data_IF_438003247014
#
_entry.id   IF_438003247014
#
_cell.length_a   1.000
_cell.length_b   1.000
_cell.length_c   1.000
_cell.angle_alpha   90.00
_cell.angle_beta   90.00
_cell.angle_gamma   90.00
#
_symmetry.space_group_name_H-M   'P 1'
#
loop_
_entity.id
_entity.type
_entity.pdbx_description
1 polymer ?
#
# COMPACT_ATOMS: atom_id res chain seq x y z
N UNK A 1 -15.77 -13.86 29.17
CA UNK A 1 -16.54 -12.14 28.63
C UNK A 1 -15.94 -11.61 27.38
N UNK A 2 -16.96 -11.80 26.60
CA UNK A 2 -16.06 -11.36 25.16
C UNK A 2 -16.15 -10.32 24.30
N UNK A 3 -14.72 -9.12 24.64
CA UNK A 3 -15.02 -7.70 24.03
C UNK A 3 -15.12 -7.78 22.88
N UNK A 4 -16.23 -7.42 22.18
CA UNK A 4 -16.94 -6.78 20.73
C UNK A 4 -16.45 -6.26 20.27
N UNK A 5 -14.89 -5.98 19.54
CA UNK A 5 -14.54 -4.65 19.06
C UNK A 5 -15.38 -4.68 18.01
N UNK A 6 -16.18 -3.91 17.79
CA UNK A 6 -16.68 -3.05 16.56
C UNK A 6 -16.12 -2.38 15.79
N UNK A 7 -14.85 -2.21 15.78
CA UNK A 7 -13.63 -1.11 15.61
C UNK A 7 -12.69 -1.16 14.29
N UNK A 8 -13.00 -2.72 13.65
CA UNK A 8 -11.56 -2.97 12.43
C UNK A 8 -11.99 -2.28 11.26
N UNK A 9 -12.96 -1.68 11.10
CA UNK A 9 -13.73 -0.74 9.50
C UNK A 9 -12.94 0.11 8.89
N UNK A 10 -12.77 1.00 9.99
CA UNK A 10 -12.10 2.79 9.80
C UNK A 10 -10.98 2.64 9.49
N UNK A 11 -9.91 1.87 9.73
CA UNK A 11 -8.39 1.80 9.31
C UNK A 11 -8.28 1.05 7.96
N UNK A 12 -8.74 0.64 7.00
CA UNK A 12 -8.62 -0.10 5.99
C UNK A 12 -8.39 1.20 4.75
N UNK A 13 -9.32 2.30 5.01
CA UNK A 13 -9.09 3.32 3.60
C UNK A 13 -7.79 3.64 3.86
N UNK A 14 -7.37 4.11 5.20
CA UNK A 14 -6.04 5.21 5.17
C UNK A 14 -4.57 5.05 4.64
N UNK A 15 -4.75 3.05 5.40
CA UNK A 15 -3.46 2.71 4.80
C UNK A 15 -3.48 2.45 3.49
N UNK A 16 -4.42 2.04 2.75
CA UNK A 16 -4.35 1.52 1.66
C UNK A 16 -3.67 2.68 -0.10
N UNK A 17 -3.82 3.77 1.07
CA UNK A 17 -3.04 5.22 0.01
C UNK A 17 -1.30 5.10 0.27
N UNK A 18 -0.61 4.24 1.11
CA UNK A 18 0.31 4.33 1.69
C UNK A 18 0.99 2.98 0.72
N UNK A 19 0.19 2.06 -0.17
CA UNK A 19 0.30 0.74 -0.65
C UNK A 19 1.06 0.95 -1.77
N UNK A 20 2.11 0.33 -2.28
CA UNK A 20 3.23 0.30 -3.21
C UNK A 20 2.47 -0.52 -4.46
N UNK A 21 2.74 -0.58 -5.97
CA UNK A 21 1.70 -1.13 -6.87
C UNK A 21 2.27 -2.68 -6.65
N UNK A 22 3.46 -3.20 -5.90
CA UNK A 22 3.90 -4.46 -5.84
C UNK A 22 2.82 -4.85 -5.02
N UNK A 23 2.59 -4.18 -4.15
CA UNK A 23 2.43 -4.78 -2.87
C UNK A 23 0.28 -5.10 -3.36
N UNK A 24 -0.32 -3.94 -3.87
CA UNK A 24 -1.15 -3.69 -4.87
C UNK A 24 -1.36 -4.90 -5.54
N UNK A 25 -0.99 -5.29 -6.27
CA UNK A 25 -1.13 -6.27 -7.44
C UNK A 25 -1.00 -7.56 -6.78
N UNK A 26 0.50 -7.91 -5.42
CA UNK A 26 -0.18 -9.34 -5.09
C UNK A 26 -1.27 -9.42 -4.26
N UNK A 27 -2.13 -8.00 -3.57
CA UNK A 27 -3.27 -8.45 -2.89
C UNK A 27 -4.66 -8.83 -3.84
N UNK A 28 -3.88 -8.57 -5.27
CA UNK A 28 -5.05 -8.70 -6.29
C UNK A 28 -4.85 -10.10 -6.55
N UNK A 29 -4.09 -10.61 -6.97
CA UNK A 29 -3.54 -12.28 -7.17
C UNK A 29 -4.04 -13.27 -6.14
N UNK A 30 -4.07 -12.37 -4.44
CA UNK A 30 -4.26 -13.71 -3.74
C UNK A 30 -5.38 -13.63 -3.98
N UNK A 31 -5.97 -12.61 -4.12
CA UNK A 31 -7.83 -12.50 -3.06
C UNK A 31 -8.73 -12.37 -4.82
N UNK A 32 -7.90 -13.22 -6.18
CA UNK A 32 -8.31 -13.18 -7.18
C UNK A 32 -9.54 -11.92 -7.75
N UNK A 33 -9.30 -11.53 -9.01
CA UNK A 33 -10.13 -10.22 -9.42
C UNK A 33 -11.57 -10.01 -9.17
N UNK A 34 -11.86 -10.69 -7.93
CA UNK A 34 -13.38 -10.49 -7.62
C UNK A 34 -13.87 -9.01 -6.96
N UNK A 35 -12.88 -8.11 -7.49
CA UNK A 35 -13.72 -6.68 -7.33
C UNK A 35 -14.69 -6.82 -7.88
N UNK A 36 -15.74 -6.71 -6.14
CA UNK A 36 -16.99 -6.10 -6.87
C UNK A 36 -17.41 -5.00 -7.86
N UNK A 37 -18.08 -5.02 -8.80
CA UNK A 37 -18.82 -3.80 -9.77
C UNK A 37 -18.63 -2.40 -8.56
N UNK A 38 -19.35 -2.38 -7.81
CA UNK A 38 -19.56 -1.27 -6.73
C UNK A 38 -18.28 -1.08 -6.59
N UNK A 39 -17.29 -1.80 -6.24
CA UNK A 39 -15.92 -1.34 -5.93
C UNK A 39 -14.91 -0.72 -6.50
N UNK A 40 -15.37 -1.04 -8.33
CA UNK A 40 -14.54 -0.46 -8.92
C UNK A 40 -13.82 0.61 -9.20
N UNK A 41 -14.37 2.05 -8.58
CA UNK A 41 -13.95 3.29 -8.64
C UNK A 41 -12.38 3.16 -7.26
N UNK A 42 -13.09 2.59 -5.80
CA UNK A 42 -12.13 2.97 -4.77
C UNK A 42 -11.17 1.69 -5.57
N UNK A 43 -11.03 0.76 -6.02
CA UNK A 43 -9.79 -0.12 -7.07
C UNK A 43 -9.27 0.47 -7.80
N UNK A 44 -9.85 1.76 -8.74
CA UNK A 44 -8.80 2.30 -9.46
C UNK A 44 -8.43 3.28 -9.03
N UNK A 45 -8.97 3.96 -7.61
CA UNK A 45 -8.41 5.20 -6.93
C UNK A 45 -6.98 4.38 -5.93
N UNK A 46 -6.93 3.53 -5.62
CA UNK A 46 -6.11 2.41 -5.16
C UNK A 46 -4.82 2.26 -6.41
N UNK A 47 -5.08 1.89 -7.34
CA UNK A 47 -4.34 1.60 -8.05
C UNK A 47 -3.03 2.79 -8.44
N UNK A 48 -4.18 3.60 -8.96
CA UNK A 48 -3.17 5.18 -8.90
C UNK A 48 -2.31 5.66 -7.87
N UNK A 49 -2.90 5.45 -6.98
CA UNK A 49 -2.23 6.16 -5.99
C UNK A 49 -0.96 4.77 -5.48
N UNK A 50 -1.03 3.75 -5.44
CA UNK A 50 -0.10 3.06 -5.93
C UNK A 50 0.95 3.06 -6.46
N UNK A 51 0.87 3.46 -7.79
CA UNK A 51 1.09 3.70 -9.33
C UNK A 51 2.66 5.26 -8.71
N UNK A 52 1.52 6.12 -8.45
CA UNK A 52 2.29 6.92 -7.40
C UNK A 52 3.02 7.13 -6.38
N UNK A 53 2.88 6.45 -5.57
CA UNK A 53 3.71 5.80 -4.23
C UNK A 53 5.07 5.12 -4.95
N UNK A 54 4.96 4.19 -6.22
CA UNK A 54 5.90 3.02 -6.40
C UNK A 54 7.09 4.35 -7.04
N UNK A 55 6.68 5.15 -7.45
CA UNK A 55 7.03 6.31 -8.36
C UNK A 55 8.28 7.40 -7.45
N UNK A 56 7.43 7.78 -5.93
CA UNK A 56 7.83 8.44 -5.09
C UNK A 56 9.15 7.54 -4.76
N UNK A 57 8.31 5.85 -4.47
CA UNK A 57 9.70 5.19 -3.61
C UNK A 57 10.95 5.06 -4.72
N UNK A 58 10.17 4.76 -5.83
CA UNK A 58 11.58 4.48 -6.36
C UNK A 58 12.76 6.14 -7.28
N UNK A 59 12.44 6.85 -7.02
CA UNK A 59 12.63 8.40 -7.22
C UNK A 59 13.67 8.47 -5.54
N UNK A 60 12.94 7.66 -4.66
CA UNK A 60 13.68 8.16 -3.42
C UNK A 60 15.23 7.13 -3.24
N UNK A 61 14.76 6.01 -3.73
CA UNK A 61 15.93 4.48 -3.88
C UNK A 61 17.28 5.31 -5.08
N UNK A 62 16.29 5.84 -5.73
CA UNK A 62 17.85 6.35 -6.99
C UNK A 62 18.42 7.56 -6.55
N UNK A 63 17.61 8.75 -5.69
CA UNK A 63 18.07 9.63 -5.06
C UNK A 63 19.25 9.27 -3.64
N UNK A 64 18.43 8.60 -3.02
CA UNK A 64 18.97 8.64 -1.44
C UNK A 64 19.58 7.38 -0.81
N UNK A 65 19.18 6.05 -1.91
CA UNK A 65 19.21 4.75 -1.75
C UNK A 65 21.28 4.21 -1.44
N UNK A 66 22.12 5.11 -2.02
CA UNK A 66 23.70 5.06 -2.10
C UNK A 66 23.64 5.76 -0.76
N UNK A 67 23.36 7.09 -0.44
CA UNK A 67 23.65 7.65 0.84
C UNK A 67 23.54 6.70 2.29
N UNK A 68 21.60 6.09 2.03
CA UNK A 68 21.12 5.54 3.10
C UNK A 68 22.02 4.23 3.40
N UNK A 69 22.35 3.52 2.16
CA UNK A 69 23.09 2.43 2.24
C UNK A 69 24.70 2.76 3.17
N UNK A 70 25.19 4.23 2.99
CA UNK A 70 26.40 4.11 3.81
C UNK A 70 26.13 4.83 5.22
N UNK A 71 24.90 4.63 5.43
CA UNK A 71 24.39 4.99 6.78
C UNK A 71 24.56 3.82 7.86
N UNK A 72 25.31 3.58 8.65
CA UNK A 72 25.37 2.66 9.93
C UNK A 72 24.53 3.28 10.55
N UNK A 73 23.22 2.05 10.76
CA UNK A 73 22.36 2.07 11.74
C UNK A 73 23.40 1.89 12.92
N UNK A 74 23.60 2.39 14.04
CA UNK A 74 24.04 2.35 14.71
C UNK A 74 22.82 1.81 16.45
N UNK A 75 23.06 0.62 16.41
CA UNK A 75 21.98 -0.27 17.45
C UNK A 75 21.72 0.28 19.07
#
# INVERSE_FOLDING_TARGET
MGATSKHTRSFTYQFLVGVTADVWRAMLRENRPAIERRYCHRAAFITAMSAINSFYRRREERRYGAAISQTAIDA
#
